data_IF_423818070114
#
_entry.id   IF_423818070114
#
_cell.length_a   1.000
_cell.length_b   1.000
_cell.length_c   1.000
_cell.angle_alpha   90.00
_cell.angle_beta   90.00
_cell.angle_gamma   90.00
#
_symmetry.space_group_name_H-M   'P 1'
#
loop_
_entity.id
_entity.type
_entity.pdbx_description
1 polymer ?
#
# COMPACT_ATOMS: atom_id res chain seq x y z
N UNK A 1 0.09 31.35 -17.36
CA UNK A 1 1.52 31.67 -18.70
C UNK A 1 1.82 30.67 -17.50
N UNK A 2 2.07 29.69 -17.77
CA UNK A 2 3.42 28.70 -16.78
C UNK A 2 4.23 28.36 -17.77
N UNK A 3 5.42 28.91 -17.86
CA UNK A 3 6.65 28.30 -18.95
C UNK A 3 6.93 26.85 -18.79
N UNK A 4 6.47 26.44 -19.44
CA UNK A 4 7.47 24.89 -19.75
C UNK A 4 8.29 24.70 -20.22
N UNK A 5 9.69 24.11 -19.79
CA UNK A 5 10.64 23.62 -20.30
C UNK A 5 10.85 22.27 -20.77
N UNK A 6 11.13 22.12 -21.56
CA UNK A 6 11.86 21.15 -22.13
C UNK A 6 13.26 20.56 -22.57
N UNK A 7 14.01 20.19 -21.92
CA UNK A 7 15.43 19.44 -22.55
C UNK A 7 15.29 18.29 -23.04
N UNK A 8 16.35 18.23 -24.01
CA UNK A 8 16.64 16.22 -24.51
C UNK A 8 18.22 16.32 -24.72
N UNK A 9 18.42 15.48 -24.84
CA UNK A 9 19.90 15.57 -25.23
C UNK A 9 20.63 13.85 -25.19
N UNK A 10 22.05 13.85 -25.03
CA UNK A 10 22.45 12.46 -25.22
C UNK A 10 22.71 12.29 -23.58
N UNK A 11 21.59 12.03 -23.16
CA UNK A 11 21.72 11.31 -21.86
C UNK A 11 21.60 9.67 -21.41
N UNK A 12 21.88 9.24 -22.36
CA UNK A 12 22.08 7.75 -22.45
C UNK A 12 22.90 6.87 -23.34
N UNK A 13 24.02 6.44 -22.65
CA UNK A 13 24.92 5.32 -23.30
C UNK A 13 24.61 3.87 -23.31
N UNK A 14 24.40 3.45 -25.17
CA UNK A 14 24.08 2.13 -25.17
C UNK A 14 25.15 1.52 -25.08
N UNK A 15 24.68 0.03 -25.40
CA UNK A 15 25.15 -0.66 -25.74
C UNK A 15 24.36 -2.00 -26.80
N UNK A 16 25.67 -2.49 -27.86
CA UNK A 16 24.42 -3.82 -28.71
C UNK A 16 24.33 -5.06 -28.29
N UNK A 17 23.08 -5.49 -28.64
CA UNK A 17 22.61 -6.52 -27.52
C UNK A 17 23.62 -7.62 -28.33
N UNK A 18 23.72 -7.38 -29.26
CA UNK A 18 24.45 -8.03 -30.28
C UNK A 18 23.78 -9.53 -30.88
N UNK A 19 24.29 -10.89 -30.61
CA UNK A 19 23.79 -12.03 -30.79
C UNK A 19 23.22 -12.63 -30.17
N UNK A 20 22.10 -13.34 -29.98
CA UNK A 20 21.69 -14.17 -29.02
C UNK A 20 20.37 -14.75 -30.00
N UNK A 21 21.23 -16.28 -29.47
CA UNK A 21 20.67 -17.79 -29.97
C UNK A 21 20.67 -17.66 -31.58
N UNK A 22 22.27 -17.42 -31.80
CA UNK A 22 22.18 -16.99 -33.50
C UNK A 22 21.54 -15.77 -33.84
N UNK A 23 21.10 -14.85 -33.64
CA UNK A 23 20.17 -13.92 -34.40
C UNK A 23 21.19 -12.79 -33.65
N UNK A 24 21.64 -12.07 -34.81
CA UNK A 24 22.09 -10.45 -34.83
C UNK A 24 21.08 -9.70 -35.14
N UNK A 25 21.19 -9.08 -33.89
CA UNK A 25 20.34 -8.15 -33.23
C UNK A 25 20.86 -6.31 -34.34
N UNK A 26 21.25 -6.40 -34.65
CA UNK A 26 22.13 -5.11 -35.34
C UNK A 26 22.03 -4.05 -34.52
N UNK A 27 21.16 -2.59 -34.69
CA UNK A 27 20.90 -1.83 -34.24
C UNK A 27 20.30 -1.59 -33.03
N UNK A 28 19.94 -2.77 -32.55
CA UNK A 28 19.29 -2.96 -31.37
C UNK A 28 19.97 -2.93 -29.91
N UNK A 29 19.72 -2.05 -29.03
CA UNK A 29 20.70 -1.76 -28.08
C UNK A 29 20.01 -1.91 -26.71
N UNK A 30 20.61 -1.84 -25.73
CA UNK A 30 20.50 -1.96 -24.45
C UNK A 30 21.41 -0.88 -23.74
N UNK A 31 20.44 -0.28 -22.06
CA UNK A 31 21.10 0.85 -21.74
C UNK A 31 22.05 0.38 -21.05
N UNK A 32 23.05 1.33 -21.28
CA UNK A 32 24.32 0.64 -20.60
C UNK A 32 24.85 1.70 -19.41
N UNK A 33 24.41 2.96 -19.63
CA UNK A 33 24.70 3.97 -18.63
C UNK A 33 23.62 5.34 -18.40
N UNK A 34 23.10 5.36 -18.08
CA UNK A 34 22.43 6.78 -18.01
C UNK A 34 23.38 7.91 -17.15
N UNK A 35 22.85 9.24 -16.99
CA UNK A 35 23.94 10.62 -17.16
C UNK A 35 23.17 10.96 -16.32
N UNK A 36 22.55 10.34 -15.09
CA UNK A 36 21.36 11.01 -13.83
C UNK A 36 21.78 12.19 -13.24
N UNK A 37 23.07 12.55 -13.33
CA UNK A 37 23.84 14.02 -12.70
C UNK A 37 23.42 14.83 -13.59
N UNK A 38 23.47 14.59 -15.43
CA UNK A 38 22.81 15.87 -16.06
C UNK A 38 21.58 16.30 -16.12
N UNK A 39 21.01 15.00 -15.87
CA UNK A 39 18.87 14.64 -16.26
C UNK A 39 18.61 15.68 -14.51
N UNK A 40 19.56 15.19 -13.01
CA UNK A 40 19.09 15.84 -12.23
C UNK A 40 19.39 17.37 -12.14
N UNK A 41 20.62 17.88 -12.59
CA UNK A 41 20.81 19.68 -13.18
C UNK A 41 19.81 20.09 -13.85
N UNK A 42 18.98 19.02 -14.77
CA UNK A 42 17.99 19.61 -16.06
C UNK A 42 16.28 20.23 -15.13
N UNK A 43 16.27 18.77 -14.05
CA UNK A 43 15.08 18.76 -13.46
C UNK A 43 15.33 20.17 -12.45
N UNK A 44 16.85 20.59 -11.66
CA UNK A 44 16.60 21.57 -10.83
C UNK A 44 16.23 22.73 -11.22
N UNK A 45 16.57 23.50 -12.38
CA UNK A 45 16.16 24.53 -13.35
C UNK A 45 14.86 24.16 -13.56
N UNK A 46 14.28 23.87 -13.49
CA UNK A 46 12.36 23.39 -13.26
C UNK A 46 12.48 23.05 -15.06
N UNK A 47 13.10 22.15 -15.64
CA UNK A 47 13.02 21.44 -17.23
C UNK A 47 12.22 20.35 -16.96
N UNK A 48 11.23 20.10 -17.89
CA UNK A 48 11.09 18.63 -18.21
C UNK A 48 12.28 17.48 -18.76
N UNK A 49 12.90 16.77 -18.70
CA UNK A 49 13.48 15.97 -19.45
C UNK A 49 12.72 14.87 -20.17
N UNK A 50 13.41 15.09 -21.43
CA UNK A 50 12.56 13.87 -22.88
C UNK A 50 13.66 13.30 -22.89
N UNK A 51 13.18 12.12 -22.73
CA UNK A 51 14.30 11.02 -23.51
C UNK A 51 13.51 10.23 -24.40
N UNK A 52 14.25 9.96 -25.52
CA UNK A 52 13.86 8.98 -27.08
C UNK A 52 14.70 7.63 -26.44
N UNK A 53 13.77 6.69 -27.07
CA UNK A 53 14.12 5.61 -27.08
C UNK A 53 15.82 4.73 -27.68
N UNK A 54 17.00 5.84 -27.47
CA UNK A 54 17.72 5.68 -28.86
C UNK A 54 18.93 6.31 -27.22
N UNK A 55 20.13 5.68 -27.94
CA UNK A 55 21.22 5.77 -26.99
C UNK A 55 22.69 5.61 -27.97
N UNK A 56 23.49 6.07 -27.52
CA UNK A 56 24.66 5.58 -28.38
C UNK A 56 25.90 5.06 -27.70
N UNK A 57 26.78 4.40 -28.16
CA UNK A 57 27.96 3.84 -27.76
C UNK A 57 28.85 4.98 -27.84
N UNK A 58 30.27 4.18 -26.66
CA UNK A 58 31.44 5.15 -26.45
C UNK A 58 32.27 5.20 -27.84
N UNK A 59 31.92 4.24 -29.10
CA UNK A 59 32.44 4.36 -30.37
C UNK A 59 31.94 5.22 -31.27
N UNK A 60 30.62 5.36 -30.56
CA UNK A 60 29.71 6.94 -31.44
C UNK A 60 28.53 6.15 -32.26
N UNK A 61 28.44 4.76 -32.39
CA UNK A 61 27.84 3.78 -33.06
C UNK A 61 26.03 4.29 -32.31
N UNK A 62 24.91 4.41 -32.92
CA UNK A 62 23.50 5.02 -32.74
C UNK A 62 22.65 3.41 -32.36
N UNK A 63 21.84 2.97 -31.27
CA UNK A 63 21.11 1.99 -30.78
C UNK A 63 19.72 2.30 -30.93
N UNK A 64 18.43 1.59 -31.46
CA UNK A 64 17.49 1.38 -30.72
C UNK A 64 17.13 1.00 -29.51
N UNK A 65 16.71 1.49 -28.72
CA UNK A 65 16.43 1.35 -27.50
C UNK A 65 14.91 1.06 -27.30
N UNK A 66 14.57 -0.17 -25.97
CA UNK A 66 13.12 -0.28 -25.63
C UNK A 66 13.00 1.23 -24.76
N UNK A 67 11.13 1.30 -24.72
CA UNK A 67 11.19 2.16 -23.78
C UNK A 67 11.07 1.65 -22.34
N UNK A 68 11.03 0.72 -22.30
CA UNK A 68 11.09 0.21 -20.64
C UNK A 68 12.22 -0.26 -20.63
N UNK A 69 13.27 -0.46 -20.87
CA UNK A 69 14.65 -0.39 -20.69
C UNK A 69 14.85 0.66 -20.06
N UNK A 70 14.90 2.04 -21.36
CA UNK A 70 15.20 3.26 -21.20
C UNK A 70 14.55 3.84 -19.68
N UNK A 71 13.43 3.85 -19.68
CA UNK A 71 12.42 4.01 -18.12
C UNK A 71 13.26 3.63 -17.25
N UNK A 72 12.85 2.14 -16.82
CA UNK A 72 13.78 1.13 -15.92
C UNK A 72 15.06 2.15 -15.20
N UNK A 73 15.91 1.82 -16.23
CA UNK A 73 17.30 2.49 -16.42
C UNK A 73 17.51 4.09 -15.86
N UNK A 74 16.39 5.03 -16.14
CA UNK A 74 16.54 6.31 -15.53
C UNK A 74 16.00 6.37 -14.02
N UNK A 75 14.93 5.47 -14.09
CA UNK A 75 14.10 5.92 -12.84
C UNK A 75 15.29 5.32 -11.97
N UNK A 76 16.15 3.82 -11.87
CA UNK A 76 16.98 3.56 -10.93
C UNK A 76 18.44 4.53 -11.32
N UNK A 77 18.69 4.85 -12.10
CA UNK A 77 19.55 6.27 -11.74
C UNK A 77 19.49 7.43 -11.24
N UNK A 78 18.48 7.72 -11.20
CA UNK A 78 17.71 8.64 -10.41
C UNK A 78 17.40 8.58 -8.76
N UNK A 79 17.21 7.39 -8.86
CA UNK A 79 16.76 6.85 -7.16
C UNK A 79 15.30 8.03 -7.67
N UNK A 80 14.20 7.27 -8.74
CA UNK A 80 12.96 8.10 -8.47
C UNK A 80 11.95 7.60 -7.18
N UNK A 81 10.93 8.44 -6.96
CA UNK A 81 10.33 7.77 -6.13
C UNK A 81 9.10 6.56 -6.90
N UNK A 82 8.68 7.40 -8.00
CA UNK A 82 7.97 6.75 -8.84
C UNK A 82 8.35 6.64 -9.81
N UNK A 83 8.29 5.46 -10.77
CA UNK A 83 8.25 5.18 -12.46
C UNK A 83 7.04 4.93 -12.50
N UNK A 84 6.39 5.33 -13.78
CA UNK A 84 4.93 5.19 -14.20
C UNK A 84 5.19 4.56 -15.65
N UNK A 85 4.63 3.54 -16.19
CA UNK A 85 4.08 3.22 -17.03
C UNK A 85 3.04 3.06 -17.81
N UNK A 86 2.35 4.13 -18.61
CA UNK A 86 1.38 4.38 -19.85
C UNK A 86 1.65 3.24 -20.85
N UNK A 87 0.17 2.22 -20.74
CA UNK A 87 0.67 1.09 -21.74
C UNK A 87 -1.19 0.86 -22.32
N UNK A 88 -1.10 0.17 -22.98
CA UNK A 88 -1.94 -0.87 -23.44
C UNK A 88 -2.86 -1.03 -22.66
N UNK A 89 -2.22 -1.87 -21.62
CA UNK A 89 -3.25 -2.78 -20.97
C UNK A 89 -3.73 -1.83 -19.53
N UNK A 90 -4.41 -2.10 -19.30
CA UNK A 90 -5.25 -1.31 -17.78
C UNK A 90 -4.25 -1.91 -16.18
N UNK A 91 -3.61 -2.69 -16.37
CA UNK A 91 -3.20 -3.18 -15.36
C UNK A 91 -2.62 -4.46 -15.29
N UNK A 92 -2.85 -5.27 -14.01
CA UNK A 92 -2.67 -6.48 -13.54
C UNK A 92 -3.96 -7.01 -13.40
N UNK A 93 -4.95 -8.11 -13.56
CA UNK A 93 -5.99 -8.62 -13.04
C UNK A 93 -5.39 -9.63 -11.79
N UNK A 94 -6.45 -9.19 -10.63
CA UNK A 94 -6.34 -10.17 -9.61
C UNK A 94 -5.94 -11.38 -10.17
N UNK A 95 -6.35 -12.11 -11.15
CA UNK A 95 -6.27 -13.40 -11.80
C UNK A 95 -5.76 -13.41 -13.22
N UNK A 96 -4.25 -13.27 -13.27
CA UNK A 96 -3.87 -13.12 -14.57
C UNK A 96 -4.71 -13.96 -15.85
N UNK A 97 -4.88 -15.14 -15.99
CA UNK A 97 -5.43 -15.77 -17.04
C UNK A 97 -6.83 -15.29 -16.90
N UNK A 98 -7.96 -14.24 -15.83
CA UNK A 98 -9.09 -14.17 -16.06
C UNK A 98 -9.18 -12.83 -16.13
N UNK A 99 -9.46 -12.15 -17.67
CA UNK A 99 -9.75 -10.84 -17.50
C UNK A 99 -11.05 -9.75 -17.79
N UNK A 100 -11.74 -10.72 -17.21
CA UNK A 100 -13.16 -10.40 -16.03
C UNK A 100 -12.95 -9.70 -14.78
N UNK A 101 -11.57 -10.51 -14.07
CA UNK A 101 -11.63 -10.08 -12.41
C UNK A 101 -11.17 -8.62 -12.49
N UNK A 102 -11.07 -7.96 -11.32
CA UNK A 102 -11.01 -6.34 -11.08
C UNK A 102 -9.45 -6.13 -11.49
N UNK A 103 -8.64 -5.16 -11.75
CA UNK A 103 -6.80 -4.76 -11.56
C UNK A 103 -7.18 -4.96 -10.39
N UNK A 104 -5.80 -5.92 -10.15
CA UNK A 104 -4.85 -5.70 -8.86
C UNK A 104 -4.03 -4.20 -8.39
N UNK A 105 -4.47 -3.60 -7.87
CA UNK A 105 -4.58 -2.35 -7.59
C UNK A 105 -3.25 -1.75 -7.18
N UNK A 106 -2.64 -2.90 -5.80
CA UNK A 106 -1.55 -2.98 -5.58
C UNK A 106 -1.01 -4.70 -4.98
N UNK A 107 0.60 -4.52 -5.83
CA UNK A 107 1.23 -5.60 -5.40
C UNK A 107 2.35 -5.46 -4.54
N UNK A 108 2.95 -6.15 -3.01
CA UNK A 108 4.22 -6.09 -2.89
C UNK A 108 5.46 -6.88 -3.90
N UNK A 109 6.84 -6.44 -3.70
CA UNK A 109 7.73 -6.87 -4.86
C UNK A 109 7.64 -8.06 -4.59
N UNK A 110 7.74 -8.90 -2.98
CA UNK A 110 7.50 -10.23 -2.73
C UNK A 110 6.40 -10.94 -3.99
N UNK A 111 5.09 -10.21 -3.46
CA UNK A 111 3.87 -10.71 -4.63
C UNK A 111 4.14 -10.87 -6.28
N UNK A 112 5.06 -10.38 -6.87
CA UNK A 112 4.88 -9.14 -7.50
C UNK A 112 6.13 -10.52 -8.78
N UNK A 113 7.23 -10.44 -8.03
CA UNK A 113 7.98 -11.88 -8.04
C UNK A 113 7.61 -13.14 -7.97
N UNK A 114 6.69 -13.26 -7.19
CA UNK A 114 5.81 -14.30 -7.13
C UNK A 114 5.02 -15.04 -8.45
N UNK A 115 4.80 -13.97 -8.79
CA UNK A 115 3.46 -14.08 -10.13
C UNK A 115 4.47 -13.51 -11.60
N UNK A 116 5.23 -13.06 -11.49
CA UNK A 116 6.50 -12.90 -12.43
C UNK A 116 6.60 -14.33 -12.87
N UNK A 117 7.65 -15.30 -11.42
CA UNK A 117 7.90 -16.65 -11.62
C UNK A 117 7.04 -17.73 -12.43
N UNK A 118 5.28 -17.36 -12.19
CA UNK A 118 4.57 -18.33 -12.24
C UNK A 118 3.71 -18.14 -13.80
N UNK A 119 3.87 -16.73 -14.31
CA UNK A 119 3.35 -16.22 -15.49
C UNK A 119 4.65 -17.16 -16.64
N UNK A 120 3.66 -17.30 -18.15
CA UNK A 120 4.41 -17.62 -19.06
C UNK A 120 5.65 -16.82 -19.33
N UNK A 121 6.49 -16.69 -20.16
CA UNK A 121 7.67 -15.45 -20.80
C UNK A 121 6.76 -14.89 -21.68
N UNK A 122 7.22 -13.36 -21.64
CA UNK A 122 5.98 -12.31 -22.23
C UNK A 122 6.34 -12.56 -23.80
N UNK A 123 5.51 -13.12 -24.96
CA UNK A 123 6.06 -12.64 -26.39
C UNK A 123 5.19 -11.16 -26.74
N UNK A 124 4.15 -10.50 -25.91
CA UNK A 124 3.94 -9.11 -26.80
C UNK A 124 3.84 -8.51 -25.16
N UNK A 125 4.07 -7.26 -25.49
CA UNK A 125 3.87 -6.23 -24.13
C UNK A 125 2.31 -6.08 -23.92
N UNK A 126 1.18 -6.78 -24.06
CA UNK A 126 -0.22 -6.95 -23.65
C UNK A 126 -0.14 -8.52 -22.61
N UNK A 127 0.95 -9.19 -22.50
CA UNK A 127 0.77 -9.85 -21.55
C UNK A 127 1.32 -10.06 -20.11
N UNK A 128 1.14 -10.02 -19.20
CA UNK A 128 0.69 -9.55 -18.21
C UNK A 128 2.65 -9.43 -17.24
N UNK A 129 2.91 -10.74 -17.40
CA UNK A 129 4.89 -10.57 -17.39
C UNK A 129 5.26 -9.51 -17.99
N UNK A 130 5.20 -8.54 -18.97
CA UNK A 130 5.74 -7.81 -19.99
C UNK A 130 5.83 -6.77 -18.82
N UNK A 131 5.12 -5.86 -18.50
CA UNK A 131 5.82 -4.92 -17.61
C UNK A 131 5.83 -5.06 -16.33
N UNK A 132 5.38 -6.27 -15.94
CA UNK A 132 5.74 -6.66 -14.35
C UNK A 132 7.19 -6.72 -14.38
N UNK A 133 7.75 -7.31 -15.08
CA UNK A 133 9.26 -7.32 -14.93
C UNK A 133 9.80 -5.99 -14.99
N UNK A 134 9.57 -5.07 -15.51
CA UNK A 134 10.20 -3.75 -15.46
C UNK A 134 9.98 -3.22 -14.02
N UNK A 135 8.83 -3.24 -13.51
CA UNK A 135 8.31 -2.77 -12.61
C UNK A 135 9.16 -3.50 -11.38
N UNK A 136 9.30 -4.83 -11.14
CA UNK A 136 10.25 -5.71 -10.38
C UNK A 136 11.64 -5.12 -10.40
N UNK A 137 12.04 -4.70 -11.83
CA UNK A 137 13.76 -4.28 -11.81
C UNK A 137 13.58 -2.73 -11.57
N UNK A 138 12.67 -2.26 -11.35
CA UNK A 138 13.08 -0.83 -10.92
C UNK A 138 13.15 -0.76 -9.54
N UNK A 139 11.92 -1.56 -9.11
CA UNK A 139 12.08 -1.20 -7.69
C UNK A 139 13.03 -2.29 -6.84
N UNK A 140 13.62 -3.37 -7.80
CA UNK A 140 14.78 -3.87 -6.86
C UNK A 140 16.54 -2.84 -7.41
N UNK A 141 16.04 -2.01 -7.94
CA UNK A 141 17.11 -1.14 -8.24
C UNK A 141 16.70 0.18 -7.11
N UNK A 142 15.46 0.14 -6.29
CA UNK A 142 15.43 1.11 -4.99
C UNK A 142 14.77 2.66 -5.90
N UNK A 143 13.69 2.01 -6.97
CA UNK A 143 12.44 2.75 -7.08
C UNK A 143 11.11 2.70 -6.04
N UNK A 144 11.22 3.79 -5.42
CA UNK A 144 9.62 2.98 -4.39
C UNK A 144 8.70 2.62 -4.70
N UNK A 145 8.06 2.52 -6.02
CA UNK A 145 6.67 2.49 -6.36
C UNK A 145 7.21 2.35 -8.08
N UNK A 146 6.23 1.26 -8.76
CA UNK A 146 6.11 1.40 -10.21
C UNK A 146 5.03 1.34 -10.30
N UNK A 147 4.06 1.75 -11.62
CA UNK A 147 3.04 1.30 -12.10
C UNK A 147 2.62 1.28 -13.22
N UNK A 148 2.10 0.30 -13.43
CA UNK A 148 1.19 0.00 -15.50
C UNK A 148 -0.25 0.76 -14.90
N UNK A 149 -0.39 1.90 -15.97
CA UNK A 149 -1.46 2.17 -16.24
C UNK A 149 -1.94 2.42 -17.80
N UNK A 150 -3.45 2.28 -17.64
CA UNK A 150 -3.94 2.51 -19.13
C UNK A 150 -3.96 3.91 -19.52
N UNK A 151 -3.32 4.24 -20.87
CA UNK A 151 -2.84 5.06 -22.05
C UNK A 151 -4.11 5.91 -22.33
N UNK A 152 -5.25 4.06 -22.43
CA UNK A 152 -7.02 4.65 -23.05
C UNK A 152 -7.90 5.53 -22.18
N UNK A 153 -7.54 5.89 -21.08
CA UNK A 153 -8.59 6.38 -19.98
C UNK A 153 -7.89 7.42 -19.66
N UNK A 154 -9.00 8.58 -20.16
CA UNK A 154 -8.23 10.09 -19.37
C UNK A 154 -7.94 10.28 -18.23
N UNK A 155 -7.38 10.85 -18.51
CA UNK A 155 -6.74 11.54 -16.78
C UNK A 155 -6.57 10.37 -16.08
N UNK A 156 -5.77 9.09 -16.79
CA UNK A 156 -5.53 8.43 -15.85
C UNK A 156 -4.21 8.47 -14.99
N UNK A 157 -3.38 9.27 -15.89
CA UNK A 157 -1.99 9.87 -14.53
C UNK A 157 -2.48 10.75 -13.49
N UNK A 158 -3.64 11.10 -13.51
CA UNK A 158 -4.05 12.45 -12.53
C UNK A 158 -4.69 11.70 -11.25
N UNK A 159 -5.60 10.43 -12.12
CA UNK A 159 -6.35 8.77 -11.08
C UNK A 159 -5.58 8.64 -10.03
N UNK A 160 -4.86 8.06 -10.65
CA UNK A 160 -3.28 7.10 -10.04
C UNK A 160 -2.66 8.41 -8.99
N UNK A 161 -2.51 9.36 -9.18
CA UNK A 161 -1.86 10.45 -8.43
C UNK A 161 -2.71 10.81 -6.96
N UNK A 162 -4.07 11.18 -7.55
CA UNK A 162 -4.69 12.08 -6.59
C UNK A 162 -5.89 11.46 -6.15
N UNK A 163 -5.81 9.87 -6.20
CA UNK A 163 -6.83 9.07 -6.06
C UNK A 163 -6.16 7.96 -4.75
N UNK A 164 -6.87 7.49 -3.70
CA UNK A 164 -6.28 6.29 -3.31
C UNK A 164 -6.03 4.87 -3.58
N UNK A 165 -7.73 4.54 -4.31
CA UNK A 165 -7.38 3.26 -4.90
C UNK A 165 -6.91 2.95 -5.88
N UNK A 166 -6.29 4.01 -7.00
CA UNK A 166 -5.67 4.04 -8.15
C UNK A 166 -6.68 4.09 -9.13
N UNK A 167 -5.92 3.44 -10.61
CA UNK A 167 -6.64 2.99 -11.07
C UNK A 167 -6.19 1.96 -12.05
N UNK A 168 -4.63 1.47 -12.18
CA UNK A 168 -3.70 0.71 -12.78
C UNK A 168 -3.15 -0.15 -11.57
N UNK A 169 -2.18 -1.17 -11.70
CA UNK A 169 -1.40 -1.61 -10.80
C UNK A 169 -0.12 -0.88 -10.26
N UNK A 170 -0.22 -0.76 -9.16
CA UNK A 170 1.19 -0.34 -8.29
C UNK A 170 2.10 -1.70 -7.44
N UNK A 171 3.44 -1.44 -7.93
CA UNK A 171 4.46 -2.33 -7.48
C UNK A 171 5.24 -1.89 -6.40
N UNK A 172 5.03 -1.90 -4.84
CA UNK A 172 6.12 -1.92 -4.10
C UNK A 172 6.78 -2.38 -3.56
N UNK A 173 7.80 -2.09 -2.62
CA UNK A 173 8.68 -2.82 -2.14
C UNK A 173 8.32 -3.72 -0.77
N UNK A 174 6.80 -2.39 -0.18
CA UNK A 174 6.65 -3.32 1.14
C UNK A 174 5.20 -2.84 0.84
N UNK A 175 4.10 -3.07 1.25
CA UNK A 175 2.79 -2.90 0.84
C UNK A 175 2.67 -2.18 1.85
N UNK A 176 1.85 -0.68 0.90
CA UNK A 176 2.02 0.60 1.70
C UNK A 176 1.18 0.60 2.93
N UNK A 177 0.58 0.06 3.61
CA UNK A 177 -0.32 -0.31 4.56
C UNK A 177 0.16 -1.32 5.18
N UNK A 178 0.99 -1.39 6.66
CA UNK A 178 1.46 -2.07 7.35
C UNK A 178 0.13 -2.18 8.62
N UNK A 179 -0.14 -3.64 8.23
CA UNK A 179 -1.54 -4.14 9.61
C UNK A 179 -0.67 -5.13 10.40
N UNK A 180 -0.30 -4.03 11.62
CA UNK A 180 0.76 -4.98 12.45
C UNK A 180 0.25 -4.85 13.69
N UNK A 181 1.37 -5.35 14.58
CA UNK A 181 0.93 -5.38 15.93
C UNK A 181 1.71 -3.84 16.47
N UNK A 182 1.04 -3.33 17.61
CA UNK A 182 1.85 -2.04 17.85
C UNK A 182 3.36 -2.17 18.69
N UNK A 183 4.49 -1.74 18.67
CA UNK A 183 5.56 -1.27 19.30
C UNK A 183 5.73 -0.59 20.44
N UNK A 184 6.58 0.11 20.99
CA UNK A 184 6.91 1.33 21.87
C UNK A 184 6.42 2.78 21.63
N UNK A 185 7.26 2.45 20.44
CA UNK A 185 7.46 3.94 19.42
C UNK A 185 6.31 3.93 19.12
N UNK A 186 5.47 2.93 18.53
CA UNK A 186 4.20 3.91 18.34
C UNK A 186 3.02 4.44 18.85
N UNK A 187 3.12 4.47 20.52
CA UNK A 187 2.19 4.98 21.44
C UNK A 187 2.36 6.44 21.15
N UNK A 188 2.90 7.09 20.91
CA UNK A 188 2.86 8.74 20.16
C UNK A 188 1.57 8.50 19.54
N UNK A 189 1.54 7.53 18.12
CA UNK A 189 1.06 7.93 16.83
C UNK A 189 -0.27 7.14 17.23
N UNK A 190 -0.85 6.67 18.52
CA UNK A 190 -2.06 6.15 19.15
C UNK A 190 -2.56 6.94 19.78
N UNK A 191 -2.06 8.03 20.55
CA UNK A 191 -2.50 9.35 21.01
C UNK A 191 -3.21 10.06 19.81
N UNK A 192 -2.08 10.42 19.42
CA UNK A 192 -2.89 11.87 18.59
C UNK A 192 -3.56 11.11 17.48
N UNK A 193 -3.53 9.75 17.32
CA UNK A 193 -5.09 9.43 16.68
C UNK A 193 -6.84 9.50 17.25
N UNK A 194 -6.36 8.87 18.70
CA UNK A 194 -7.85 8.60 19.46
C UNK A 194 -7.76 10.02 20.29
N UNK A 195 -7.04 11.07 20.70
CA UNK A 195 -6.73 12.19 21.34
C UNK A 195 -8.63 13.09 20.92
N UNK A 196 -8.28 13.45 19.57
CA UNK A 196 -9.99 13.95 19.26
C UNK A 196 -10.98 12.98 19.60
N UNK A 197 -11.25 11.88 19.46
CA UNK A 197 -12.21 10.85 20.32
C UNK A 197 -12.80 10.96 21.40
N UNK A 198 -11.46 11.21 22.48
CA UNK A 198 -11.86 11.16 23.77
C UNK A 198 -12.06 12.85 24.58
N UNK A 199 -11.55 14.23 23.33
CA UNK A 199 -12.17 15.39 23.60
C UNK A 199 -13.37 15.01 23.13
N UNK A 200 -14.19 14.99 22.24
CA UNK A 200 -15.53 15.18 21.90
C UNK A 200 -15.93 13.79 22.73
N UNK A 201 -16.07 13.37 23.45
CA UNK A 201 -17.04 12.22 24.58
C UNK A 201 -16.63 10.83 23.60
N UNK A 202 -16.63 10.35 22.32
CA UNK A 202 -17.09 9.50 21.73
C UNK A 202 -15.79 8.30 22.41
N UNK A 203 -14.86 8.37 22.75
CA UNK A 203 -14.19 7.87 23.36
C UNK A 203 -13.98 8.04 24.95
N UNK A 204 -13.52 6.85 25.98
CA UNK A 204 -12.91 7.07 27.22
C UNK A 204 -11.51 7.90 27.21
N UNK A 205 -11.25 8.45 27.85
CA UNK A 205 -10.12 8.92 27.96
C UNK A 205 -8.90 8.00 28.75
N UNK A 206 -7.59 8.00 27.88
CA UNK A 206 -6.34 6.57 28.10
C UNK A 206 -4.90 7.65 28.40
N UNK A 207 -4.84 6.95 29.51
CA UNK A 207 -3.05 7.65 29.74
C UNK A 207 -2.01 7.41 28.78
N UNK A 208 -0.74 7.96 28.63
CA UNK A 208 0.16 7.29 27.74
C UNK A 208 0.96 6.34 28.71
N UNK A 209 0.87 6.15 30.04
CA UNK A 209 1.44 4.69 30.84
C UNK A 209 0.20 3.84 30.44
N UNK A 210 -0.64 3.54 30.01
CA UNK A 210 -1.69 2.94 29.92
C UNK A 210 -1.34 2.44 28.84
N UNK A 211 -1.66 3.08 27.66
CA UNK A 211 -1.03 2.48 26.35
C UNK A 211 0.43 1.79 26.18
N UNK A 212 0.93 2.24 26.67
CA UNK A 212 2.72 1.41 27.40
C UNK A 212 2.68 0.78 27.71
N UNK A 213 1.89 0.41 29.23
CA UNK A 213 1.68 -0.83 29.87
C UNK A 213 1.37 -1.87 28.46
N UNK A 214 0.01 -1.37 28.30
CA UNK A 214 -0.74 -2.46 27.41
C UNK A 214 -0.35 -2.38 25.84
N UNK A 215 0.29 -1.83 25.34
CA UNK A 215 0.92 -1.48 24.17
C UNK A 215 0.93 -2.61 22.74
N UNK A 216 1.30 -4.39 23.88
CA UNK A 216 1.27 -5.04 23.47
C UNK A 216 -0.44 -5.73 22.91
N UNK A 217 -1.09 -4.99 23.19
CA UNK A 217 -2.53 -5.37 23.07
C UNK A 217 -3.29 -4.58 21.36
N UNK A 218 -2.20 -3.78 21.12
CA UNK A 218 -2.81 -2.84 20.18
C UNK A 218 -2.62 -3.20 18.99
N UNK A 219 -3.27 -3.31 17.59
CA UNK A 219 -2.62 -3.51 16.57
C UNK A 219 -3.03 -2.24 15.86
N UNK A 220 -2.12 -1.88 15.03
CA UNK A 220 -1.90 -0.41 14.03
C UNK A 220 -2.19 -0.40 12.67
N UNK A 221 -2.41 0.65 12.08
CA UNK A 221 -2.19 0.55 10.27
C UNK A 221 -1.38 1.82 10.43
N UNK A 222 -0.35 1.03 9.63
CA UNK A 222 1.49 2.68 9.41
C UNK A 222 1.44 2.68 7.95
N UNK A 223 1.44 3.87 7.98
CA UNK A 223 1.95 4.13 6.87
C UNK A 223 2.93 5.13 6.52
N UNK A 224 4.31 5.05 6.17
CA UNK A 224 5.47 5.87 6.13
C UNK A 224 5.88 6.32 7.71
N UNK A 225 5.85 5.79 8.38
CA UNK A 225 5.70 5.79 9.81
C UNK A 225 4.64 6.50 10.77
N UNK A 226 3.47 6.32 10.09
CA UNK A 226 2.30 7.29 10.62
C UNK A 226 1.12 6.45 10.66
N UNK A 227 0.80 6.66 12.12
CA UNK A 227 -0.69 5.33 12.69
C UNK A 227 -1.73 6.27 12.09
N UNK A 228 -2.46 5.89 11.26
CA UNK A 228 -3.42 6.14 11.00
C UNK A 228 -5.02 5.43 11.31
N UNK A 229 -4.73 4.27 11.85
CA UNK A 229 -5.87 3.20 12.05
C UNK A 229 -5.25 2.41 13.70
N UNK A 230 -6.01 2.28 14.68
CA UNK A 230 -5.51 1.19 15.40
C UNK A 230 -7.12 0.76 15.78
N UNK A 231 -6.39 -0.53 16.97
CA UNK A 231 -7.31 -1.20 17.51
C UNK A 231 -7.15 -2.05 18.50
N UNK A 232 -7.16 -2.02 20.06
CA UNK A 232 -6.71 -3.08 21.21
C UNK A 232 -7.64 -3.97 21.62
N UNK A 233 -7.11 -5.29 21.39
CA UNK A 233 -7.77 -6.15 22.17
C UNK A 233 -7.51 -6.70 23.60
N UNK A 234 -8.41 -6.72 24.27
CA UNK A 234 -8.51 -7.31 26.05
C UNK A 234 -9.07 -8.23 25.96
N UNK A 235 -7.80 -9.78 26.80
CA UNK A 235 -8.80 -11.00 26.72
C UNK A 235 -9.22 -11.25 28.17
N UNK A 236 -10.37 -11.79 28.18
CA UNK A 236 -11.10 -12.48 29.43
C UNK A 236 -11.04 -13.86 29.28
N UNK A 237 -10.23 -14.55 29.20
CA UNK A 237 -9.66 -15.94 29.55
C UNK A 237 -10.59 -16.92 30.14
N UNK A 238 -11.03 -16.45 31.37
CA UNK A 238 -11.83 -17.38 32.01
C UNK A 238 -12.94 -17.23 31.90
N UNK A 239 -14.05 -15.98 30.81
CA UNK A 239 -14.72 -16.09 30.23
C UNK A 239 -14.83 -16.50 28.90
N UNK A 240 -14.31 -17.24 28.26
CA UNK A 240 -13.65 -17.29 26.68
C UNK A 240 -14.02 -15.96 25.79
N UNK A 241 -13.72 -14.93 26.37
CA UNK A 241 -14.26 -13.48 25.57
C UNK A 241 -13.33 -12.82 25.91
N UNK A 242 -13.18 -11.52 24.84
CA UNK A 242 -12.40 -10.26 24.38
C UNK A 242 -12.85 -8.86 24.51
N UNK A 243 -12.28 -8.01 24.82
CA UNK A 243 -12.90 -6.45 24.49
C UNK A 243 -12.42 -6.23 23.50
N UNK A 244 -12.76 -5.55 22.72
CA UNK A 244 -12.00 -4.68 21.51
C UNK A 244 -12.46 -3.03 21.82
N UNK A 245 -11.36 -2.74 22.13
CA UNK A 245 -10.98 -0.97 22.44
C UNK A 245 -10.65 -0.53 21.46
N UNK A 246 -10.52 0.58 21.52
CA UNK A 246 -10.27 1.77 20.35
C UNK A 246 -10.09 2.02 19.32
N UNK A 247 -11.19 1.46 18.57
CA UNK A 247 -11.23 1.24 17.44
C UNK A 247 -11.14 2.83 16.97
N UNK A 248 -10.34 3.17 15.75
CA UNK A 248 -10.37 4.23 15.17
C UNK A 248 -9.70 4.19 14.00
N UNK A 249 -10.53 4.84 13.22
CA UNK A 249 -9.16 5.05 11.94
C UNK A 249 -9.29 7.04 11.68
N UNK A 250 -8.30 6.95 10.96
CA UNK A 250 -7.90 8.34 10.99
C UNK A 250 -9.35 9.20 10.09
N UNK A 251 -9.95 10.50 9.96
CA UNK A 251 -10.96 10.99 9.10
C UNK A 251 -11.07 10.83 8.13
N UNK A 252 -9.63 11.33 7.07
CA UNK A 252 -8.86 11.52 6.12
C UNK A 252 -8.54 10.34 5.41
N UNK A 253 -8.90 8.78 6.24
CA UNK A 253 -9.25 7.30 5.84
C UNK A 253 -10.23 6.99 5.68
N UNK A 254 -11.28 7.48 6.38
CA UNK A 254 -12.40 6.82 6.44
C UNK A 254 -13.24 6.25 5.33
N UNK A 255 -13.85 5.48 5.63
CA UNK A 255 -14.77 4.70 4.47
C UNK A 255 -14.14 3.83 3.44
N UNK A 256 -13.13 3.60 3.55
CA UNK A 256 -11.89 2.68 2.85
C UNK A 256 -11.69 1.28 3.24
N UNK A 257 -12.19 1.06 4.18
CA UNK A 257 -12.48 -0.44 4.60
C UNK A 257 -11.58 -1.07 5.91
N UNK A 258 -10.67 0.13 6.38
CA UNK A 258 -9.70 -0.46 7.36
C UNK A 258 -10.02 -0.39 8.93
N UNK A 259 -11.53 0.18 8.98
CA UNK A 259 -12.13 -0.23 10.20
C UNK A 259 -12.61 -1.89 10.31
N UNK A 260 -12.83 -2.46 8.97
CA UNK A 260 -13.17 -3.67 8.72
C UNK A 260 -11.91 -4.94 8.85
N UNK A 261 -10.47 -4.48 8.16
CA UNK A 261 -9.35 -4.91 8.33
C UNK A 261 -8.62 -4.89 9.79
N UNK A 262 -8.66 -3.75 10.58
CA UNK A 262 -8.37 -3.69 12.07
C UNK A 262 -9.66 -4.61 12.78
N UNK A 263 -10.69 -4.45 12.61
CA UNK A 263 -11.61 -5.47 13.10
C UNK A 263 -11.27 -7.19 12.73
N UNK A 264 -11.27 -7.37 11.68
CA UNK A 264 -11.16 -8.82 11.26
C UNK A 264 -9.53 -9.31 11.79
N UNK A 265 -8.30 -8.59 12.21
CA UNK A 265 -7.42 -8.73 12.72
C UNK A 265 -7.40 -8.92 14.24
N UNK A 266 -8.44 -8.46 14.93
CA UNK A 266 -8.46 -8.09 16.35
C UNK A 266 -9.35 -10.01 16.64
N UNK A 267 -10.34 -10.23 15.64
CA UNK A 267 -10.94 -11.26 15.63
C UNK A 267 -10.52 -12.19 15.07
N UNK A 268 -9.24 -12.72 14.73
CA UNK A 268 -7.86 -13.61 14.42
C UNK A 268 -7.10 -13.59 15.80
N UNK A 269 -6.68 -12.35 16.38
CA UNK A 269 -5.97 -12.68 17.28
C UNK A 269 -6.49 -13.10 18.27
N UNK A 270 -8.23 -13.08 18.46
CA UNK A 270 -9.19 -13.41 19.92
C UNK A 270 -8.99 -15.10 19.27
N UNK A 271 -9.26 -15.32 17.83
CA UNK A 271 -9.50 -17.30 18.07
C UNK A 271 -8.29 -17.49 18.20
N UNK A 272 -6.83 -17.07 17.82
CA UNK A 272 -5.56 -17.61 18.44
C UNK A 272 -5.65 -17.50 20.04
N UNK A 273 -5.94 -16.84 20.55
CA UNK A 273 -6.21 -17.07 21.49
C UNK A 273 -6.96 -17.44 22.25
N UNK A 274 -7.72 -18.69 21.68
CA UNK A 274 -8.69 -19.78 22.30
C UNK A 274 -9.48 -18.51 23.32
N UNK A 275 -10.36 -17.30 22.37
CA UNK A 275 -11.95 -17.01 23.10
C UNK A 275 -12.59 -17.04 21.88
N UNK A 276 -13.86 -17.54 22.17
CA UNK A 276 -15.08 -17.76 21.49
C UNK A 276 -16.32 -17.04 20.97
N UNK A 277 -15.32 -15.28 21.59
CA UNK A 277 -16.64 -14.02 21.63
C UNK A 277 -15.41 -13.07 21.66
N UNK A 278 -15.98 -11.80 21.29
CA UNK A 278 -15.58 -10.51 21.12
C UNK A 278 -16.86 -9.57 21.69
N UNK A 279 -16.48 -8.52 22.25
CA UNK A 279 -17.51 -7.94 22.72
C UNK A 279 -16.78 -6.25 22.65
N UNK A 280 -17.68 -5.18 22.50
CA UNK A 280 -17.62 -3.85 22.35
C UNK A 280 -18.52 -3.21 23.07
N UNK A 281 -18.08 -1.76 23.78
CA UNK A 281 -19.28 -0.85 24.16
C UNK A 281 -18.61 0.59 23.58
N UNK A 282 -19.77 0.87 22.65
CA UNK A 282 -20.17 1.85 21.88
C UNK A 282 -21.63 2.90 22.15
N UNK A 283 -21.49 3.96 22.26
CA UNK A 283 -22.56 5.31 22.65
C UNK A 283 -22.79 5.76 21.37
N UNK A 284 -22.31 5.14 19.90
CA UNK A 284 -22.52 6.11 18.60
C UNK A 284 -22.55 5.24 17.74
N UNK A 285 -21.41 4.10 17.60
CA UNK A 285 -21.46 3.67 16.75
C UNK A 285 -21.74 2.02 16.32
N UNK A 286 -23.06 2.11 17.05
CA UNK A 286 -23.87 0.53 17.25
C UNK A 286 -23.99 0.30 15.67
N UNK A 287 -24.84 0.86 14.82
CA UNK A 287 -25.16 0.16 13.62
C UNK A 287 -23.85 -0.67 12.74
N UNK A 288 -22.55 -0.14 13.29
CA UNK A 288 -21.72 -0.36 12.29
C UNK A 288 -21.05 -1.49 12.62
N UNK A 289 -20.85 -1.88 14.17
CA UNK A 289 -20.97 -3.23 14.35
C UNK A 289 -22.02 -4.13 14.17
N UNK A 290 -23.35 -3.58 14.42
CA UNK A 290 -24.59 -4.95 14.07
C UNK A 290 -24.31 -5.06 12.43
N UNK A 291 -23.92 -4.16 11.85
CA UNK A 291 -23.76 -4.88 9.83
C UNK A 291 -23.00 -5.57 9.90
N UNK A 292 -22.41 -5.70 11.06
CA UNK A 292 -20.47 -7.29 10.94
C UNK A 292 -21.07 -8.24 11.94
N UNK A 293 -22.08 -8.45 12.29
CA UNK A 293 -22.66 -9.47 13.16
C UNK A 293 -22.25 -9.15 14.38
N UNK A 294 -22.13 -8.30 15.56
CA UNK A 294 -22.59 -7.96 16.76
C UNK A 294 -24.27 -7.69 16.73
N UNK A 295 -24.65 -8.64 17.81
CA UNK A 295 -25.99 -8.74 18.75
C UNK A 295 -25.80 -7.93 20.21
N UNK A 296 -26.84 -6.99 20.14
CA UNK A 296 -26.66 -6.26 21.55
C UNK A 296 -26.74 -7.28 22.67
N UNK A 297 -26.25 -7.05 23.94
CA UNK A 297 -26.72 -7.65 24.81
C UNK A 297 -26.73 -6.24 26.09
N UNK A 298 -26.94 -7.76 27.18
CA UNK A 298 -27.45 -6.68 28.63
C UNK A 298 -25.80 -6.38 29.15
N UNK A 299 -25.87 -4.98 29.76
CA UNK A 299 -24.70 -4.76 30.61
C UNK A 299 -24.50 -5.90 31.33
N UNK A 300 -25.35 -6.80 32.32
CA UNK A 300 -25.18 -8.00 33.26
C UNK A 300 -24.29 -9.13 32.28
N UNK A 301 -24.25 -9.38 30.73
CA UNK A 301 -23.17 -10.35 30.23
C UNK A 301 -22.19 -9.76 30.55
N UNK A 302 -21.54 -9.20 30.70
CA UNK A 302 -20.16 -8.53 30.82
C UNK A 302 -19.28 -9.56 31.62
N UNK A 303 -17.98 -9.39 31.37
CA UNK A 303 -16.98 -10.25 32.11
C UNK A 303 -17.11 -9.96 33.59
N UNK A 304 -16.66 -10.22 34.96
CA UNK A 304 -17.32 -9.29 36.51
C UNK A 304 -16.19 -9.22 36.09
N UNK A 305 -14.76 -9.22 36.08
CA UNK A 305 -13.88 -8.09 35.84
C UNK A 305 -14.20 -6.65 35.28
N UNK A 306 -14.91 -7.20 34.11
CA UNK A 306 -15.20 -5.67 33.24
C UNK A 306 -16.27 -5.06 33.72
N UNK A 307 -17.21 -6.02 34.26
CA UNK A 307 -18.51 -5.28 34.96
C UNK A 307 -18.11 -4.52 36.08
N UNK A 308 -17.01 -4.43 37.08
CA UNK A 308 -16.44 -3.28 37.97
C UNK A 308 -16.18 -2.18 37.63
N UNK A 309 -15.26 -2.08 36.27
CA UNK A 309 -15.10 -0.99 35.77
C UNK A 309 -16.09 -0.11 34.82
N UNK A 310 -17.20 -1.05 34.46
CA UNK A 310 -18.12 -0.13 33.78
C UNK A 310 -18.81 0.67 34.04
N UNK A 311 -18.84 2.05 33.46
CA UNK A 311 -19.04 3.35 33.73
C UNK A 311 -20.62 3.32 33.32
N UNK A 312 -21.32 3.60 34.18
CA UNK A 312 -23.00 3.45 34.12
C UNK A 312 -23.61 5.06 34.07
N UNK A 313 -22.86 5.83 33.79
CA UNK A 313 -22.99 7.07 33.59
C UNK A 313 -22.67 7.44 32.39
N UNK A 314 -22.19 6.63 31.19
CA UNK A 314 -21.85 6.71 29.85
C UNK A 314 -23.03 5.91 29.12
N UNK A 315 -23.57 5.11 29.74
CA UNK A 315 -24.43 4.24 29.21
C UNK A 315 -24.22 3.42 27.82
N UNK A 316 -22.89 3.11 27.50
CA UNK A 316 -22.11 2.32 26.54
C UNK A 316 -23.72 1.44 26.31
N UNK A 317 -24.24 0.80 24.95
CA UNK A 317 -24.48 -0.23 24.75
C UNK A 317 -23.10 -1.32 24.48
N UNK A 318 -23.37 -2.79 25.17
CA UNK A 318 -22.79 -4.01 24.99
C UNK A 318 -23.14 -4.26 23.68
N UNK A 319 -21.98 -4.74 23.21
CA UNK A 319 -22.63 -5.62 21.60
C UNK A 319 -21.84 -6.54 21.74
N UNK A 320 -22.02 -8.21 21.33
CA UNK A 320 -21.35 -9.49 21.10
C UNK A 320 -21.62 -10.41 20.21
N UNK A 321 -20.08 -10.35 19.75
CA UNK A 321 -20.03 -11.11 18.79
C UNK A 321 -19.13 -12.27 18.51
N UNK A 322 -19.91 -13.52 18.97
CA UNK A 322 -19.89 -14.78 18.88
C UNK A 322 -18.59 -14.97 17.59
N UNK A 323 -17.67 -15.65 17.73
CA UNK A 323 -16.07 -15.95 16.88
C UNK A 323 -16.29 -17.41 16.35
N UNK A 324 -17.17 -18.00 15.32
CA UNK A 324 -16.89 -19.51 14.60
C UNK A 324 -15.38 -19.18 14.14
#
# INVERSE_FOLDING_TARGET
NATVRVVSGNFLTARPVGIVDGVDFMHSGVVRRVDGAAIRRAIDIGALVLLSPFGFSPTGEAFNLTMEDVATATATALQADKLLFLTEVPGLHEKPDDPDTPIDTELSLAEARRLLTSLPAPQSASDAAFYLRHCVKACEGGVERSHILPFAVDGALLMEIFTHDGIGTMVVDEKLESLREAVPDDVGGILQLIEPYERDGTMVRRGRNEIERDIANYTVIEHDGVIFGCAALYPYPEARTGEMVALTVSPDSQSQGDGERLLKRVEQRARASGLTSIFVLTTRTMHWFIKRGFAEADPDWLPEARKRKYNWDRRSKVLVKTLS
#
